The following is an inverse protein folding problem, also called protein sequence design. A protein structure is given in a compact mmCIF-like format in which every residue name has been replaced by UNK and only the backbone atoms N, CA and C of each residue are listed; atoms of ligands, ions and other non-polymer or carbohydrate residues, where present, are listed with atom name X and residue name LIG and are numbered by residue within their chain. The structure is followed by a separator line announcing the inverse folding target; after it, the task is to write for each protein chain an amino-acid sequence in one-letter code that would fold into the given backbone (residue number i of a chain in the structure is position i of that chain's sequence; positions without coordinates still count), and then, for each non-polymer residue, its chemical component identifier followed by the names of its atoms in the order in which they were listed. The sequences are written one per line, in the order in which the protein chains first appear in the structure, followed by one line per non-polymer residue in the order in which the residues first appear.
data_IF_771031068372
#
_entry.id   IF_771031068372
#
_cell.length_a   1.000
_cell.length_b   1.000
_cell.length_c   1.000
_cell.angle_alpha   90.00
_cell.angle_beta   90.00
_cell.angle_gamma   90.00
#
_symmetry.space_group_name_H-M   'P 1'
#
loop_
_entity.id
_entity.type
_entity.pdbx_description
1 polymer ?
#
# COMPACT_ATOMS: atom_id res chain seq x y z
N UNK A 1 0.90 -1.85 -4.22
CA UNK A 1 -0.39 -1.82 -3.24
C UNK A 1 -1.61 -1.53 -4.20
N UNK A 2 -1.28 -0.99 -5.21
CA UNK A 2 -2.96 -0.81 -5.99
C UNK A 2 -3.45 -2.29 -6.88
N UNK A 3 -2.34 -2.86 -7.36
CA UNK A 3 -2.55 -4.57 -7.87
C UNK A 3 -3.24 -5.18 -6.45
N UNK A 4 -2.70 -5.25 -5.65
CA UNK A 4 -2.73 -6.31 -4.55
C UNK A 4 -4.98 -5.68 -4.54
N UNK A 5 -5.31 -4.75 -4.21
CA UNK A 5 -6.44 -4.21 -4.23
C UNK A 5 -7.50 -4.30 -5.64
N UNK A 6 -6.72 -4.16 -6.95
CA UNK A 6 -7.17 -4.62 -7.97
C UNK A 6 -7.50 -6.40 -7.71
N UNK A 7 -6.67 -7.35 -7.56
CA UNK A 7 -7.49 -8.62 -7.09
C UNK A 7 -8.02 -8.70 -5.87
N UNK A 8 -7.82 -8.10 -4.83
CA UNK A 8 -9.82 -8.16 -3.83
C UNK A 8 -9.31 -9.07 -3.16
N UNK A 9 -9.72 -8.83 -2.10
CA UNK A 9 -9.80 -9.38 -0.71
C UNK A 9 -11.22 -9.73 0.07
N UNK A 10 -11.05 -10.95 0.36
CA UNK A 10 -12.82 -11.66 1.45
C UNK A 10 -12.70 -10.92 2.55
N UNK A 11 -13.90 -10.71 3.16
CA UNK A 11 -14.10 -9.96 4.59
C UNK A 11 -14.90 -10.64 5.27
N UNK A 12 -14.61 -10.86 6.51
CA UNK A 12 -16.25 -11.16 7.45
C UNK A 12 -17.27 -9.90 7.88
N UNK A 13 -18.57 -10.32 7.46
CA UNK A 13 -19.27 -10.08 7.89
C UNK A 13 -19.34 -9.05 9.29
N UNK A 14 -19.72 -8.29 10.09
CA UNK A 14 -19.62 -7.36 11.43
C UNK A 14 -21.33 -7.62 11.62
N UNK A 15 -21.23 -9.20 12.00
CA UNK A 15 -22.99 -9.93 12.25
C UNK A 15 -22.49 -10.11 14.20
N UNK A 16 -23.72 -9.26 14.68
CA UNK A 16 -24.55 -9.45 16.25
C UNK A 16 -24.72 -10.97 16.34
N UNK A 17 -25.46 -11.31 15.09
CA UNK A 17 -26.34 -13.20 15.34
C UNK A 17 -25.26 -14.35 15.16
N UNK A 18 -24.68 -14.98 16.17
CA UNK A 18 -23.80 -16.50 15.92
C UNK A 18 -24.19 -17.49 14.78
N UNK A 19 -25.37 -17.42 14.03
CA UNK A 19 -25.58 -18.70 13.26
C UNK A 19 -25.51 -18.56 11.60
N UNK A 20 -24.39 -18.08 10.86
CA UNK A 20 -23.63 -17.90 10.08
C UNK A 20 -22.62 -17.03 9.54
N UNK A 21 -21.70 -17.34 9.45
CA UNK A 21 -20.68 -16.62 8.81
C UNK A 21 -21.17 -16.10 7.47
N UNK A 22 -21.13 -14.87 7.49
CA UNK A 22 -21.30 -14.42 6.21
C UNK A 22 -19.79 -13.93 5.61
N UNK A 23 -19.76 -13.80 4.30
CA UNK A 23 -18.65 -13.06 4.25
C UNK A 23 -19.08 -12.18 2.96
N UNK A 24 -17.94 -11.56 2.33
CA UNK A 24 -18.17 -9.96 1.36
C UNK A 24 -17.25 -10.15 0.52
N UNK A 25 -16.91 -9.72 -0.37
CA UNK A 25 -15.53 -9.34 -0.85
C UNK A 25 -15.70 -8.40 -1.62
N UNK A 26 -14.37 -7.19 -1.53
CA UNK A 26 -14.26 -6.03 -2.10
C UNK A 26 -12.90 -5.75 -2.97
N UNK A 27 -12.83 -5.34 -4.09
CA UNK A 27 -11.71 -5.61 -5.21
C UNK A 27 -11.77 -4.13 -5.47
N UNK A 28 -10.72 -3.46 -6.05
CA UNK A 28 -10.40 -2.28 -7.15
C UNK A 28 -10.75 -2.56 -8.22
N UNK A 29 -11.51 -1.93 -9.60
CA UNK A 29 -11.83 -1.71 -10.40
C UNK A 29 -9.89 -1.77 -11.04
N UNK A 30 -9.72 -2.25 -12.41
CA UNK A 30 -8.03 -1.92 -13.03
C UNK A 30 -7.96 -0.55 -13.02
N UNK A 31 -8.27 -0.01 -13.34
CA UNK A 31 -8.50 1.24 -13.78
C UNK A 31 -8.38 2.72 -12.49
N UNK A 32 -8.84 1.80 -11.44
CA UNK A 32 -8.19 2.64 -9.99
C UNK A 32 -9.58 3.71 -9.83
N UNK A 33 -10.48 3.37 -10.25
CA UNK A 33 -11.59 4.76 -10.36
C UNK A 33 -12.78 3.78 -9.38
N UNK A 34 -13.07 2.52 -9.31
CA UNK A 34 -14.34 2.09 -8.41
C UNK A 34 -13.77 0.91 -7.59
N UNK A 35 -14.64 0.86 -6.49
CA UNK A 35 -14.53 -0.19 -5.73
C UNK A 35 -16.05 -0.89 -5.76
N UNK A 36 -15.51 -2.07 -6.01
CA UNK A 36 -16.36 -2.94 -6.16
C UNK A 36 -16.67 -4.04 -5.05
N UNK A 37 -17.86 -4.07 -4.63
CA UNK A 37 -18.39 -5.14 -3.19
C UNK A 37 -19.63 -6.01 -3.30
N UNK A 38 -19.52 -6.78 -2.74
CA UNK A 38 -20.92 -7.65 -2.63
C UNK A 38 -20.54 -8.56 -1.36
N UNK A 39 -21.80 -9.28 -1.22
CA UNK A 39 -21.80 -10.46 -0.73
C UNK A 39 -21.69 -11.72 -1.50
N UNK A 40 -20.80 -12.72 -0.42
CA UNK A 40 -20.25 -14.08 -1.09
C UNK A 40 -21.03 -15.01 -0.18
N UNK A 41 -21.18 -16.34 -0.47
CA UNK A 41 -21.63 -17.33 0.40
C UNK A 41 -20.37 -18.07 0.65
N UNK A 42 -19.69 -18.77 0.22
CA UNK A 42 -18.36 -18.54 0.97
C UNK A 42 -17.12 -18.07 0.78
N UNK A 43 -16.17 -18.21 1.59
CA UNK A 43 -14.98 -17.52 1.86
C UNK A 43 -13.76 -17.82 0.93
N UNK A 44 -14.28 -17.71 -0.23
CA UNK A 44 -13.02 -17.87 -1.46
C UNK A 44 -11.92 -17.00 -1.58
N UNK A 45 -10.53 -17.42 -1.65
CA UNK A 45 -9.42 -16.91 -1.92
C UNK A 45 -8.69 -16.79 -3.28
N UNK A 46 -9.34 -16.81 -4.21
CA UNK A 46 -10.02 -16.71 -5.25
C UNK A 46 -10.15 -14.83 -6.30
N UNK A 47 -9.79 -14.73 -6.96
CA UNK A 47 -10.23 -13.62 -7.18
C UNK A 47 -11.16 -13.72 -8.04
N UNK A 48 -12.65 -12.77 -7.33
CA UNK A 48 -14.10 -13.06 -8.01
C UNK A 48 -14.24 -11.98 -8.91
N UNK A 49 -14.49 -11.97 -10.29
CA UNK A 49 -14.78 -11.12 -11.24
C UNK A 49 -15.50 -9.99 -10.78
N UNK A 50 -15.20 -8.71 -11.46
CA UNK A 50 -16.02 -7.75 -11.04
C UNK A 50 -17.68 -7.53 -11.42
N UNK A 51 -17.60 -7.85 -12.20
CA UNK A 51 -19.01 -8.04 -12.71
C UNK A 51 -20.14 -8.93 -11.83
N UNK A 52 -19.51 -9.96 -11.03
CA UNK A 52 -20.55 -10.63 -9.97
C UNK A 52 -20.75 -9.61 -8.57
N UNK A 53 -19.91 -8.36 -8.76
CA UNK A 53 -20.03 -7.74 -7.85
C UNK A 53 -21.23 -6.89 -7.59
N UNK A 54 -22.90 -6.48 -7.05
CA UNK A 54 -23.47 -5.72 -7.65
C UNK A 54 -23.05 -4.39 -6.55
N UNK A 55 -22.65 -3.75 -6.07
CA UNK A 55 -22.53 -2.73 -4.96
C UNK A 55 -20.94 -1.95 -5.46
N UNK A 56 -20.93 -0.81 -5.77
CA UNK A 56 -19.82 0.28 -6.25
C UNK A 56 -20.28 1.55 -5.91
N UNK A 57 -18.63 1.84 -5.39
CA UNK A 57 -18.38 3.01 -4.52
C UNK A 57 -17.60 3.50 -5.69
N UNK A 58 -17.61 4.95 -6.33
CA UNK A 58 -16.49 5.22 -6.73
C UNK A 58 -15.37 5.88 -5.95
N UNK A 59 -14.06 6.39 -6.04
CA UNK A 59 -12.59 6.76 -5.44
C UNK A 59 -12.80 7.79 -5.12
N UNK A 60 -13.62 9.08 -5.95
CA UNK A 60 -13.70 10.28 -6.30
C UNK A 60 -14.90 10.47 -5.34
N UNK A 61 -15.72 9.67 -4.59
CA UNK A 61 -16.28 9.89 -3.69
C UNK A 61 -16.05 9.77 -2.31
N UNK A 62 -14.51 9.04 -2.21
CA UNK A 62 -13.93 8.67 -0.95
C UNK A 62 -13.98 9.86 -0.44
N UNK A 63 -14.05 10.62 1.07
CA UNK A 63 -13.69 11.50 2.24
C UNK A 63 -12.34 11.44 2.59
N UNK A 64 -12.40 10.17 3.04
CA UNK A 64 -11.29 9.83 4.50
C UNK A 64 -11.70 7.98 4.75
N UNK A 65 -10.21 7.75 5.40
CA UNK A 65 -9.87 6.01 5.53
C UNK A 65 -9.83 6.85 7.10
N UNK A 66 -10.79 5.83 8.30
CA UNK A 66 -11.00 5.79 9.25
C UNK A 66 -10.58 4.50 9.80
N UNK A 67 -9.59 4.64 10.78
CA UNK A 67 -8.96 3.37 11.33
C UNK A 67 -9.05 2.57 12.37
N UNK A 68 -9.35 1.98 12.98
CA UNK A 68 -9.14 1.43 14.42
C UNK A 68 -9.86 1.72 15.30
N UNK A 69 -9.98 2.16 16.41
CA UNK A 69 -10.80 2.70 17.61
C UNK A 69 -11.81 3.66 17.20
N UNK A 70 -11.71 4.34 16.01
CA UNK A 70 -12.39 5.99 15.31
C UNK A 70 -13.36 5.23 14.29
N UNK A 71 -13.15 3.61 14.10
CA UNK A 71 -13.83 3.26 13.26
C UNK A 71 -15.96 3.19 14.25
N UNK A 72 -17.05 3.49 13.11
CA UNK A 72 -18.33 3.99 14.09
C UNK A 72 -18.71 2.43 14.48
N UNK A 73 -18.46 1.47 13.65
CA UNK A 73 -18.73 0.25 14.15
C UNK A 73 -18.20 -0.61 15.34
N UNK A 74 -17.37 0.27 15.43
CA UNK A 74 -15.64 -0.25 16.78
C UNK A 74 -16.78 0.69 17.85
N UNK A 75 -17.00 1.63 17.92
CA UNK A 75 -17.34 2.93 18.63
C UNK A 75 -18.88 2.29 19.53
N UNK A 76 -19.54 2.37 18.27
CA UNK A 76 -21.35 1.93 18.91
C UNK A 76 -21.19 0.28 19.67
N UNK A 77 -20.44 -0.18 19.33
CA UNK A 77 -20.26 -1.61 19.95
C UNK A 77 -19.53 -1.69 21.63
N UNK A 78 -20.28 -1.36 22.81
CA UNK A 78 -19.32 -0.84 23.99
C UNK A 78 -19.27 -2.38 24.22
N UNK A 79 -19.53 -4.16 23.61
CA UNK A 79 -19.66 -4.87 23.83
C UNK A 79 -18.35 -5.54 23.48
N UNK A 80 -17.32 -4.93 22.77
CA UNK A 80 -15.96 -5.54 22.13
C UNK A 80 -14.73 -5.44 23.04
N UNK A 81 -15.39 -4.91 24.06
CA UNK A 81 -14.48 -5.13 25.46
C UNK A 81 -13.83 -6.69 25.71
N UNK A 82 -14.46 -7.26 24.90
CA UNK A 82 -13.47 -9.03 25.28
C UNK A 82 -12.40 -9.04 23.95
N UNK A 83 -12.09 -8.63 23.01
CA UNK A 83 -11.30 -8.55 21.95
C UNK A 83 -10.39 -7.68 21.87
N UNK A 84 -9.29 -7.59 21.81
CA UNK A 84 -8.32 -6.56 22.04
C UNK A 84 -7.57 -6.78 20.41
N UNK A 85 -7.90 -7.85 19.49
CA UNK A 85 -6.94 -7.72 18.39
C UNK A 85 -8.52 -7.38 17.22
N UNK A 86 -9.42 -7.31 17.73
CA UNK A 86 -10.51 -6.86 16.44
C UNK A 86 -10.14 -4.88 16.22
N UNK A 87 -10.29 -4.48 16.57
CA UNK A 87 -9.73 -3.29 16.75
C UNK A 87 -8.74 -2.84 15.70
N UNK A 88 -7.30 -3.54 15.98
CA UNK A 88 -6.59 -3.29 15.41
C UNK A 88 -6.50 -3.85 14.02
N UNK A 89 -7.57 -4.40 13.57
CA UNK A 89 -7.68 -5.21 11.95
C UNK A 89 -9.12 -4.41 11.78
N UNK A 90 -9.52 -3.22 12.53
CA UNK A 90 -10.97 -2.82 11.62
C UNK A 90 -10.01 -1.29 11.09
N UNK A 91 -11.14 -1.10 9.94
CA UNK A 91 -10.98 0.25 9.48
C UNK A 91 -12.38 0.26 8.30
N UNK A 92 -12.58 1.80 7.78
CA UNK A 92 -14.09 2.30 7.31
C UNK A 92 -13.44 3.29 6.24
N UNK A 93 -14.35 3.19 5.47
CA UNK A 93 -14.13 4.21 4.27
C UNK A 93 -15.24 5.23 4.35
N UNK A 94 -15.07 6.26 4.86
CA UNK A 94 -15.92 7.51 4.70
C UNK A 94 -16.27 7.89 3.01
N UNK A 95 -17.41 8.17 2.82
CA UNK A 95 -17.84 8.51 1.52
C UNK A 95 -18.81 9.72 1.34
N UNK A 96 -18.93 10.52 0.29
CA UNK A 96 -19.84 11.62 -0.18
C UNK A 96 -21.33 11.64 1.07
N UNK A 97 -21.89 10.69 0.73
CA UNK A 97 -22.97 10.50 1.65
C UNK A 97 -23.25 10.55 3.31
N UNK A 98 -21.56 10.34 3.40
CA UNK A 98 -21.81 10.73 4.92
C UNK A 98 -21.51 9.20 5.69
N UNK A 99 -22.08 8.12 4.86
CA UNK A 99 -22.16 7.07 4.71
C UNK A 99 -20.94 6.21 5.14
N UNK A 100 -20.86 5.39 5.78
CA UNK A 100 -19.48 4.41 6.27
C UNK A 100 -19.64 3.01 5.82
N UNK A 101 -18.65 2.33 4.86
CA UNK A 101 -18.20 1.36 4.86
C UNK A 101 -17.37 1.06 5.56
N UNK A 102 -17.60 -0.46 6.27
CA UNK A 102 -16.58 -0.79 7.01
C UNK A 102 -16.17 -2.22 7.27
N UNK A 103 -15.00 -2.43 7.15
CA UNK A 103 -13.85 -3.23 7.00
C UNK A 103 -13.39 -3.74 8.22
N UNK A 104 -13.55 -5.11 8.55
CA UNK A 104 -12.60 -5.66 9.51
C UNK A 104 -11.86 -6.66 8.34
N UNK A 105 -10.45 -6.46 8.31
CA UNK A 105 -9.55 -6.95 7.88
C UNK A 105 -9.39 -8.76 8.34
N UNK A 106 -8.92 -9.77 7.26
CA UNK A 106 -8.54 -10.93 7.87
C UNK A 106 -7.31 -10.98 8.72
N UNK A 107 -6.60 -10.37 8.25
CA UNK A 107 -5.30 -10.29 8.88
C UNK A 107 -4.40 -8.91 9.11
N UNK A 108 -3.53 -9.01 10.02
CA UNK A 108 -2.47 -7.82 9.78
C UNK A 108 -1.93 -7.43 8.13
N UNK A 109 -1.82 -8.33 7.24
CA UNK A 109 -0.78 -8.24 6.37
C UNK A 109 -1.58 -7.37 5.19
N UNK A 110 -3.37 -7.81 5.05
CA UNK A 110 -4.40 -7.28 4.62
C UNK A 110 -4.90 -5.81 4.82
N UNK A 111 -4.73 -5.98 6.62
CA UNK A 111 -4.70 -4.55 6.95
C UNK A 111 -3.52 -3.45 6.35
N UNK A 112 -2.79 -3.69 6.20
CA UNK A 112 -1.96 -3.04 6.06
C UNK A 112 -1.67 -2.90 4.37
N UNK A 113 -2.19 -3.86 3.78
CA UNK A 113 -1.94 -3.73 1.83
C UNK A 113 -3.43 -2.43 1.64
N UNK A 114 -4.40 -2.71 2.49
CA UNK A 114 -5.61 -2.02 2.24
C UNK A 114 -5.92 0.06 2.69
N UNK A 115 -5.41 -0.45 3.89
CA UNK A 115 -4.96 1.17 4.58
C UNK A 115 -4.09 1.83 3.88
N UNK A 116 -2.88 1.37 3.18
CA UNK A 116 -2.27 2.43 2.35
C UNK A 116 -2.52 2.09 1.02
N UNK A 117 -3.28 1.20 0.27
CA UNK A 117 -3.71 1.18 -0.55
C UNK A 117 -5.00 1.87 -0.92
N UNK A 118 -5.71 2.34 -0.02
CA UNK A 118 -6.56 3.57 -0.06
C UNK A 118 -5.83 4.57 0.55
N UNK A 119 -5.06 4.97 1.41
CA UNK A 119 -4.45 6.09 1.30
C UNK A 119 -3.63 6.70 -0.21
N UNK A 120 -3.25 5.48 -0.84
CA UNK A 120 -2.21 5.80 -1.39
C UNK A 120 -3.66 6.59 -2.82
N UNK A 121 -4.58 5.75 -3.05
CA UNK A 121 -5.49 6.43 -3.80
C UNK A 121 -5.96 7.50 -3.48
N UNK A 122 -5.81 8.10 -2.37
CA UNK A 122 -6.53 9.55 -1.95
C UNK A 122 -5.27 10.40 -1.77
N UNK A 123 -3.81 9.62 -2.36
CA UNK A 123 -2.59 10.80 -2.61
C UNK A 123 -2.14 11.34 -1.31
N UNK A 124 -2.67 10.02 -0.33
CA UNK A 124 -1.83 10.38 1.21
C UNK A 124 -0.44 9.51 1.21
N UNK A 125 0.22 9.76 2.13
CA UNK A 125 1.40 8.75 2.25
C UNK A 125 0.57 7.73 3.22
N UNK A 126 1.70 6.18 2.70
CA UNK A 126 1.31 5.10 3.09
C UNK A 126 1.95 4.98 4.34
N UNK A 127 1.84 4.26 5.23
CA UNK A 127 2.08 4.80 6.98
C UNK A 127 2.27 3.19 7.71
N UNK A 128 1.91 2.21 6.93
CA UNK A 128 2.19 0.46 7.40
C UNK A 128 3.18 0.31 7.84
N UNK A 129 3.23 -0.33 8.88
CA UNK A 129 4.66 -0.91 9.05
C UNK A 129 5.13 -2.17 7.74
N UNK A 130 3.74 -2.87 7.21
CA UNK A 130 4.51 -3.34 5.97
C UNK A 130 5.14 -2.86 4.62
N UNK A 131 5.09 -1.49 4.79
CA UNK A 131 5.59 -0.59 4.04
C UNK A 131 7.08 -0.27 4.13
N UNK A 132 7.13 0.20 5.22
CA UNK A 132 8.51 0.16 5.99
C UNK A 132 9.42 -0.68 5.96
N UNK A 133 8.84 -1.81 6.21
CA UNK A 133 10.00 -3.22 5.89
C UNK A 133 10.15 -3.50 4.39
N UNK A 134 9.26 -3.17 3.07
CA UNK A 134 9.36 -3.36 2.04
C UNK A 134 10.05 -2.39 1.51
N UNK A 135 9.96 -1.39 1.62
CA UNK A 135 10.97 0.00 1.90
C UNK A 135 12.72 -0.23 2.23
N UNK A 136 12.24 -0.62 3.40
CA UNK A 136 14.07 -0.79 3.79
C UNK A 136 14.49 -1.95 3.17
N UNK A 137 13.76 -3.11 2.75
CA UNK A 137 14.50 -4.52 2.19
C UNK A 137 14.64 -4.01 0.41
N UNK A 138 13.88 -2.69 -0.13
CA UNK A 138 14.08 -2.91 -1.15
C UNK A 138 15.64 -1.64 -1.49
N UNK A 139 15.41 -1.14 -0.05
CA UNK A 139 16.26 0.31 -0.64
C UNK A 139 17.98 -0.41 -0.16
N UNK A 140 17.65 -1.12 0.77
CA UNK A 140 18.90 -2.02 1.02
C UNK A 140 19.34 -2.60 0.13
N UNK A 141 19.05 -3.56 -0.38
CA UNK A 141 19.27 -3.97 -1.97
C UNK A 141 19.91 -3.53 -2.78
N UNK A 142 19.02 -1.74 -3.46
CA UNK A 142 19.57 -0.84 -4.25
C UNK A 142 20.85 -0.61 -3.77
N UNK A 143 21.00 0.14 -1.95
CA UNK A 143 22.30 0.55 -1.97
C UNK A 143 23.32 -0.88 -1.86
N UNK A 144 23.23 -2.06 -1.39
CA UNK A 144 24.20 -3.18 -1.82
C UNK A 144 24.90 -3.29 -3.07
N UNK A 145 23.53 -2.70 -4.65
CA UNK A 145 24.03 -3.10 -5.68
C UNK A 145 24.67 -1.82 -5.68
N UNK A 146 24.43 -0.31 -5.40
CA UNK A 146 25.35 0.84 -6.01
C UNK A 146 26.90 0.71 -5.20
N UNK A 147 27.29 -0.03 -4.03
CA UNK A 147 28.28 -0.07 -3.23
C UNK A 147 28.85 -1.71 -3.56
N UNK A 148 28.70 -2.33 -4.95
CA UNK A 148 29.44 -3.44 -5.42
C UNK A 148 30.81 -3.04 -5.56
N UNK A 149 30.95 -2.02 -6.21
CA UNK A 149 32.59 -1.09 -6.93
C UNK A 149 33.12 -0.88 -5.44
N UNK A 150 32.80 -0.54 -4.60
CA UNK A 150 33.27 -0.11 -3.39
C UNK A 150 33.61 -0.87 -2.17
N UNK A 151 33.28 -2.79 -2.57
CA UNK A 151 33.88 -3.72 -2.04
C UNK A 151 35.36 -3.55 -1.43
N UNK A 152 35.43 -3.45 -0.43
CA UNK A 152 36.72 -3.22 0.40
C UNK A 152 37.46 -1.92 0.21
N UNK A 153 36.49 -1.16 -0.09
CA UNK A 153 37.26 0.23 0.05
C UNK A 153 36.58 0.92 1.34
N UNK A 154 37.52 1.76 2.29
CA UNK A 154 37.03 2.52 3.52
C UNK A 154 36.20 3.74 2.60
N UNK A 155 34.83 3.47 3.17
CA UNK A 155 33.90 4.88 3.06
C UNK A 155 34.29 5.80 3.93
N UNK A 156 34.53 7.08 3.82
CA UNK A 156 35.10 8.25 4.62
C UNK A 156 33.57 8.60 4.98
N UNK A 157 34.01 8.91 6.69
CA UNK A 157 32.38 9.18 7.56
C UNK A 157 32.18 10.60 6.95
N UNK A 158 33.03 11.51 6.75
CA UNK A 158 32.70 13.17 6.29
C UNK A 158 32.95 13.18 4.52
N UNK A 159 32.36 13.87 3.55
CA UNK A 159 32.17 13.97 2.26
C UNK A 159 33.48 14.44 2.18
N UNK A 160 34.04 14.00 1.54
CA UNK A 160 35.55 14.46 0.76
C UNK A 160 35.72 16.12 0.38
N UNK A 161 37.14 17.01 0.82
CA UNK A 161 36.63 18.74 -0.05
C UNK A 161 36.76 18.75 -1.10
N UNK A 162 35.67 19.39 -1.64
CA UNK A 162 35.97 19.22 -3.19
C UNK A 162 36.63 20.60 -3.54
N UNK A 163 38.20 20.19 -4.19
CA UNK A 163 39.01 20.98 -4.34
C UNK A 163 38.40 22.08 -5.26
N UNK A 164 38.80 23.24 -5.89
CA UNK A 164 38.61 24.35 -6.19
C UNK A 164 38.87 23.69 -7.94
N UNK A 165 38.27 24.68 -8.45
CA UNK A 165 38.06 24.45 -9.78
C UNK A 165 39.22 24.41 -10.44
N UNK A 166 39.97 23.85 -11.76
CA UNK A 166 40.80 24.52 -12.53
C UNK A 166 41.44 25.42 -13.03
N UNK A 167 42.32 25.91 -13.04
CA UNK A 167 42.94 27.47 -13.75
C UNK A 167 42.15 27.47 -14.90
N UNK A 168 42.61 26.31 -16.06
CA UNK A 168 41.94 26.36 -17.45
C UNK A 168 41.05 24.93 -17.42
N UNK A 169 40.84 24.97 -18.59
CA UNK A 169 39.98 23.25 -19.11
C UNK A 169 40.79 22.86 -20.71
N UNK A 170 42.12 23.32 -20.48
CA UNK A 170 42.87 22.60 -20.98
C UNK A 170 42.94 20.92 -21.06
N UNK A 171 42.07 20.27 -21.01
CA UNK A 171 42.22 18.77 -21.07
C UNK A 171 43.14 18.23 -21.58
N UNK A 172 43.79 16.89 -20.75
CA UNK A 172 44.71 16.02 -21.11
C UNK A 172 44.48 15.15 -22.34
N UNK A 173 43.45 15.13 -21.84
CA UNK A 173 42.51 13.84 -23.35
C UNK A 173 41.32 14.48 -24.26
N UNK A 174 41.50 14.32 -25.52
CA UNK A 174 40.31 14.41 -26.27
C UNK A 174 39.22 13.70 -26.30
N UNK A 175 38.62 13.63 -25.99
CA UNK A 175 37.08 12.90 -26.30
C UNK A 175 36.54 12.50 -27.57
N UNK A 176 37.22 13.38 -28.58
CA UNK A 176 36.83 13.76 -30.04
C UNK A 176 37.25 12.30 -30.60
N UNK A 177 38.60 11.43 -30.38
CA UNK A 177 39.22 10.79 -30.75
C UNK A 177 38.19 8.55 -31.14
N UNK A 178 37.27 9.15 -30.15
CA UNK A 178 36.61 7.45 -29.87
C UNK A 178 35.31 6.99 -31.04
N UNK A 179 35.58 8.12 -32.30
CA UNK A 179 34.29 7.76 -33.31
C UNK A 179 34.73 7.07 -34.78
N UNK A 180 36.16 6.83 -34.83
CA UNK A 180 36.58 6.52 -36.05
C UNK A 180 37.41 5.32 -36.30
N UNK A 181 37.17 4.33 -34.80
CA UNK A 181 37.47 2.77 -36.13
C UNK A 181 36.35 2.00 -34.83
N UNK A 182 35.41 1.54 -36.29
CA UNK A 182 34.37 0.48 -36.50
C UNK A 182 33.73 0.87 -37.91
N UNK A 183 34.64 0.77 -38.96
CA UNK A 183 34.18 -0.04 -40.20
C UNK A 183 35.38 -1.25 -41.36
#
# INVERSE_FOLDING_TARGET
RLNRLCEGTCFRKISTRRRQDKFWYCRLSPNHKVLHYGDVEEFSQGQIPHDSLQEKLAVADIKAVITGKDCPHVKEKGALKQNKEVPELAFSVLYESDEYLNFVAPDKHEYCIWTDGLNALLGKEMTSDLTKSDMDTLITMEIKLRLLDLENIQVPEAPPPIPKEPSNYEFVYDYTQHTQQQT
#
